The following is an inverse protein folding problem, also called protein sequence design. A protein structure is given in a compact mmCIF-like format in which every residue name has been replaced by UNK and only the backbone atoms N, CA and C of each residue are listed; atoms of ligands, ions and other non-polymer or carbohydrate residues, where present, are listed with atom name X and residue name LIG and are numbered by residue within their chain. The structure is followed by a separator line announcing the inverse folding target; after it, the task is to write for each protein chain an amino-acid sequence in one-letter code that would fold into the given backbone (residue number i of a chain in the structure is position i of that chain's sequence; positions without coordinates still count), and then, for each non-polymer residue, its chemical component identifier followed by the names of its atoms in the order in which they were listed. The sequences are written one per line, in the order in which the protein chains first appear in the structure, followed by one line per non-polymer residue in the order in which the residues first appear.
data_IF_807805529210
#
_entry.id   IF_807805529210
#
_cell.length_a   1.000
_cell.length_b   1.000
_cell.length_c   1.000
_cell.angle_alpha   90.00
_cell.angle_beta   90.00
_cell.angle_gamma   90.00
#
_symmetry.space_group_name_H-M   'P 1'
#
loop_
_entity.id
_entity.type
_entity.pdbx_description
1 polymer ?
#
# COMPACT_ATOMS: atom_id res chain seq x y z
N UNK A 1 -6.94 14.05 11.27
CA UNK A 1 -5.93 14.40 10.97
C UNK A 1 -6.45 15.00 9.70
N UNK A 2 -5.34 15.95 9.00
CA UNK A 2 -5.87 16.81 8.01
C UNK A 2 -5.18 15.67 6.57
N UNK A 3 -5.98 15.49 5.58
CA UNK A 3 -5.70 14.96 4.32
C UNK A 3 -3.81 15.24 4.02
N UNK A 4 -3.76 16.13 4.07
CA UNK A 4 -2.19 16.67 3.90
C UNK A 4 -0.94 15.85 4.49
N UNK A 5 -1.03 15.63 5.49
CA UNK A 5 -0.53 15.16 6.66
C UNK A 5 -1.02 13.44 6.38
N UNK A 6 -1.78 13.07 6.07
CA UNK A 6 -2.29 11.71 5.92
C UNK A 6 -1.48 11.52 4.30
N UNK A 7 -1.72 12.45 3.64
CA UNK A 7 -0.77 11.92 1.86
C UNK A 7 0.84 11.92 2.46
N UNK A 8 1.13 12.76 3.37
CA UNK A 8 3.19 12.56 3.35
C UNK A 8 2.97 11.04 4.19
N UNK A 9 2.05 11.14 5.29
CA UNK A 9 2.41 9.69 6.00
C UNK A 9 1.91 8.30 5.05
N UNK A 10 1.39 8.79 3.98
CA UNK A 10 1.28 7.32 3.11
C UNK A 10 2.57 7.46 1.74
N UNK A 11 3.00 8.54 1.82
CA UNK A 11 4.37 8.46 0.79
C UNK A 11 5.26 7.81 1.68
N UNK A 12 5.25 8.01 3.09
CA UNK A 12 6.66 7.10 3.62
C UNK A 12 6.46 5.61 3.92
N UNK A 13 4.89 4.96 3.78
CA UNK A 13 4.66 3.94 4.10
C UNK A 13 4.88 3.66 2.64
N UNK A 14 4.58 3.99 1.66
CA UNK A 14 5.24 3.68 -0.19
C UNK A 14 7.07 3.42 0.08
N UNK A 15 7.58 4.50 0.80
CA UNK A 15 8.93 3.95 0.91
C UNK A 15 9.45 2.94 1.63
N UNK A 16 8.66 2.83 2.97
CA UNK A 16 9.30 2.06 3.93
C UNK A 16 8.61 0.35 2.90
N UNK A 17 7.46 -0.08 1.97
CA UNK A 17 7.41 -1.08 1.55
C UNK A 17 8.18 -0.93 0.47
N UNK A 18 8.83 -0.16 -0.15
CA UNK A 18 9.58 -0.74 -1.23
C UNK A 18 10.86 -0.81 -0.82
N UNK A 19 11.16 -0.23 0.05
CA UNK A 19 12.45 -1.12 0.56
C UNK A 19 12.25 -1.99 1.51
N UNK A 20 11.31 -2.63 1.93
CA UNK A 20 11.05 -4.23 2.61
C UNK A 20 10.76 -5.40 1.49
N UNK A 21 10.36 -5.05 0.50
CA UNK A 21 9.78 -5.79 -0.66
C UNK A 21 10.80 -5.66 -1.89
N UNK A 22 12.13 -5.42 -1.91
CA UNK A 22 12.69 -4.81 -3.12
C UNK A 22 12.69 -5.68 -4.28
N UNK A 23 12.27 -7.20 -4.45
CA UNK A 23 12.27 -7.67 -5.55
C UNK A 23 10.39 -7.49 -6.32
N UNK A 24 9.62 -6.65 -5.59
CA UNK A 24 8.46 -6.15 -5.87
C UNK A 24 8.40 -4.75 -6.67
N UNK A 25 7.65 -4.41 -8.16
CA UNK A 25 8.40 -3.56 -8.78
C UNK A 25 7.59 -2.25 -7.60
N UNK A 26 8.10 -1.30 -7.95
CA UNK A 26 8.00 0.10 -6.76
C UNK A 26 6.28 0.65 -7.61
N UNK A 27 5.89 0.51 -8.66
CA UNK A 27 4.57 0.70 -9.59
C UNK A 27 3.73 -0.26 -8.58
N UNK A 28 3.56 -1.36 -8.44
CA UNK A 28 2.97 -2.29 -8.02
C UNK A 28 2.83 -2.27 -6.79
N UNK A 29 3.65 -1.78 -5.57
CA UNK A 29 3.32 -1.38 -4.53
C UNK A 29 2.72 -0.26 -4.46
N UNK A 30 2.40 0.89 -4.98
CA UNK A 30 2.30 2.14 -5.39
C UNK A 30 0.59 1.74 -5.47
N UNK A 31 0.21 1.17 -6.37
CA UNK A 31 -1.20 0.77 -7.16
C UNK A 31 -2.00 -0.46 -5.95
N UNK A 32 -1.25 -1.07 -5.05
CA UNK A 32 -1.64 -1.42 -3.96
C UNK A 32 -2.19 -0.81 -2.78
N UNK A 33 -1.19 0.37 -2.64
CA UNK A 33 -1.33 1.07 -1.87
C UNK A 33 -2.49 2.09 -2.13
N UNK A 34 -2.96 2.72 -3.03
CA UNK A 34 -3.92 3.50 -3.72
C UNK A 34 -4.38 2.94 -3.60
N UNK A 35 -4.92 1.41 -4.06
CA UNK A 35 -6.34 0.73 -3.98
C UNK A 35 -6.71 0.41 -2.13
N UNK A 36 -5.88 0.17 -1.34
CA UNK A 36 -6.42 0.56 -0.13
C UNK A 36 -6.78 1.35 0.47
N UNK A 37 -6.06 2.07 -0.08
CA UNK A 37 -5.99 3.70 1.02
C UNK A 37 -7.82 3.94 0.15
N UNK A 38 -8.38 4.34 -0.97
CA UNK A 38 -9.67 4.74 -1.48
C UNK A 38 -10.61 3.38 -0.29
N UNK A 39 -10.62 2.31 0.28
CA UNK A 39 -11.21 1.78 1.20
C UNK A 39 -11.20 2.68 2.04
N UNK A 40 -10.75 3.45 2.70
CA UNK A 40 -10.91 4.51 3.60
C UNK A 40 -11.38 5.36 3.57
N UNK A 41 -11.87 6.04 2.45
CA UNK A 41 -12.66 7.01 1.54
C UNK A 41 -13.53 7.19 2.42
N UNK A 42 -13.99 8.38 3.01
CA UNK A 42 -15.16 8.68 4.19
C UNK A 42 -15.36 8.46 5.29
N UNK A 43 -14.36 7.51 5.69
CA UNK A 43 -14.10 7.46 6.99
C UNK A 43 -14.17 8.88 7.91
N UNK A 44 -14.48 8.04 9.16
CA UNK A 44 -14.50 9.78 10.22
C UNK A 44 -13.42 10.30 10.50
N UNK A 45 -12.40 9.07 10.87
CA UNK A 45 -11.68 9.01 11.82
C UNK A 45 -10.17 8.06 10.73
N UNK A 46 -9.01 9.26 10.70
CA UNK A 46 -8.10 9.03 9.39
C UNK A 46 -7.00 8.90 9.83
N UNK A 47 -7.07 9.48 11.76
CA UNK A 47 -5.03 8.99 12.03
C UNK A 47 -4.56 7.77 11.94
N UNK A 48 -5.25 6.34 11.71
CA UNK A 48 -4.91 5.36 11.67
C UNK A 48 -4.68 4.71 10.43
N UNK A 49 -5.06 5.57 9.44
CA UNK A 49 -5.84 5.12 7.79
C UNK A 49 -4.20 4.83 7.34
N UNK A 50 -2.80 5.36 7.29
CA UNK A 50 -1.98 5.14 7.51
C UNK A 50 -1.05 3.66 7.49
N UNK A 51 -0.87 3.43 8.85
CA UNK A 51 -0.93 2.49 9.46
C UNK A 51 -1.81 0.75 8.89
N UNK A 52 -3.17 1.30 9.08
CA UNK A 52 -3.62 -0.18 8.59
C UNK A 52 -3.26 -0.25 6.97
N UNK A 53 -3.29 0.75 6.17
CA UNK A 53 -2.67 0.68 4.70
C UNK A 53 -1.59 0.10 4.99
N UNK A 54 -0.57 -0.11 5.57
CA UNK A 54 0.41 -0.67 5.89
C UNK A 54 0.75 -2.14 5.98
N UNK A 55 0.08 -2.33 7.41
CA UNK A 55 -0.21 -3.83 7.97
C UNK A 55 -0.85 -4.92 6.71
N UNK A 56 -1.90 -3.85 5.95
CA UNK A 56 -2.94 -5.04 4.56
C UNK A 56 -1.62 -5.02 3.72
N UNK A 57 -1.27 -3.85 3.57
CA UNK A 57 -0.34 -3.97 1.91
C UNK A 57 0.97 -5.30 2.58
N UNK A 58 1.42 -5.16 3.71
CA UNK A 58 2.40 -5.83 4.36
C UNK A 58 1.73 -8.15 4.04
N UNK A 59 0.55 -7.87 4.73
CA UNK A 59 0.15 -9.22 4.63
C UNK A 59 -0.09 -9.92 3.24
N UNK A 60 -0.75 -8.62 2.02
CA UNK A 60 -0.90 -9.37 1.20
C UNK A 60 0.46 -9.82 -0.27
N UNK A 61 1.68 -8.45 0.39
CA UNK A 61 3.28 -8.70 -0.39
C UNK A 61 3.35 -10.13 0.54
N UNK A 62 3.23 -10.62 1.36
CA UNK A 62 4.08 -11.87 1.92
C UNK A 62 3.06 -12.68 2.11
N UNK A 63 2.15 -13.10 1.21
CA UNK A 63 1.12 -14.08 1.10
C UNK A 63 1.65 -14.72 -0.45
N UNK A 64 2.79 -15.89 -0.63
CA UNK A 64 3.10 -16.40 -1.80
C UNK A 64 1.79 -16.51 -2.74
N UNK A 65 0.67 -16.72 -2.31
CA UNK A 65 -0.73 -17.11 -3.63
C UNK A 65 -0.71 -15.70 -4.40
N UNK A 66 0.23 -14.49 -3.81
CA UNK A 66 -0.20 -13.32 -4.89
C UNK A 66 0.85 -12.81 -5.81
N UNK A 67 1.97 -14.04 -5.83
CA UNK A 67 2.65 -13.91 -6.89
C UNK A 67 2.64 -14.75 -8.29
N UNK A 68 1.00 -15.02 -8.42
CA UNK A 68 0.77 -15.81 -9.70
C UNK A 68 0.27 -14.83 -11.02
N UNK A 69 -0.58 -13.94 -10.57
CA UNK A 69 -1.35 -13.37 -11.74
C UNK A 69 -0.53 -12.44 -11.97
N UNK A 70 0.53 -12.12 -12.73
CA UNK A 70 0.91 -10.90 -13.53
C UNK A 70 2.53 -11.68 -14.23
N UNK A 71 1.98 -12.20 -14.69
CA UNK A 71 3.47 -12.84 -15.82
C UNK A 71 2.71 -13.74 -17.04
N UNK A 72 1.96 -12.66 -17.98
CA UNK A 72 1.99 -13.01 -19.23
C UNK A 72 1.19 -11.97 -19.87
N UNK A 73 1.80 -11.60 -20.94
CA UNK A 73 2.05 -11.43 -22.16
C UNK A 73 3.07 -10.45 -23.17
N UNK A 74 3.68 -11.20 -23.79
CA UNK A 74 4.21 -10.84 -25.29
C UNK A 74 4.98 -9.24 -25.28
#
# INVERSE_FOLDING_TARGET
MDTTEERRLIGHVEHRLTTQFPHVPASEIRLLVAGLLQRYDGSRVRDFVPLLVEREARDLLSDPASGEARTDVG
#
